data_IF_224142319209
#
_entry.id   IF_224142319209
#
_cell.length_a   1.000
_cell.length_b   1.000
_cell.length_c   1.000
_cell.angle_alpha   90.00
_cell.angle_beta   90.00
_cell.angle_gamma   90.00
#
_symmetry.space_group_name_H-M   'P 1'
#
loop_
_entity.id
_entity.type
_entity.pdbx_description
1 polymer ?
#
# COMPACT_ATOMS: atom_id res chain seq x y z
N UNK A 1 -3.01 -7.83 6.36
CA UNK A 1 -2.81 -6.16 5.83
C UNK A 1 -4.28 -6.35 5.42
N UNK A 2 -4.40 -4.91 6.17
CA UNK A 2 -6.30 -4.62 5.67
C UNK A 2 -6.04 -3.38 4.72
N UNK A 3 -6.85 -3.51 3.75
CA UNK A 3 -7.07 -1.92 2.51
C UNK A 3 -8.84 -1.56 2.64
N UNK A 4 -9.29 -0.48 2.65
CA UNK A 4 -10.50 0.25 2.93
C UNK A 4 -11.01 0.28 1.36
N UNK A 5 -12.17 -0.12 1.12
CA UNK A 5 -12.66 0.01 -0.23
C UNK A 5 -13.97 0.89 0.01
N UNK A 6 -14.14 1.78 -1.13
CA UNK A 6 -15.18 2.80 -1.43
C UNK A 6 -15.66 1.89 -2.74
N UNK A 7 -17.56 2.17 -2.43
CA UNK A 7 -17.77 1.88 -3.55
C UNK A 7 -18.43 2.75 -4.69
N UNK A 8 -17.45 2.69 -5.84
CA UNK A 8 -17.65 3.34 -6.80
C UNK A 8 -18.50 3.51 -7.63
N UNK A 9 -18.98 5.18 -7.69
CA UNK A 9 -19.83 5.66 -8.52
C UNK A 9 -19.71 6.19 -9.74
N UNK A 10 -18.82 6.09 -10.21
CA UNK A 10 -18.14 6.46 -11.83
C UNK A 10 -17.19 5.22 -12.22
N UNK A 11 -16.74 4.64 -13.61
CA UNK A 11 -15.40 4.53 -13.55
C UNK A 11 -14.25 5.74 -13.79
N UNK A 12 -13.89 6.07 -12.44
CA UNK A 12 -12.84 6.68 -12.27
C UNK A 12 -11.18 6.06 -12.64
N UNK A 13 -10.54 6.57 -13.60
CA UNK A 13 -9.14 6.45 -14.17
C UNK A 13 -7.90 6.66 -12.88
N UNK A 14 -8.22 7.72 -12.42
CA UNK A 14 -7.13 8.35 -11.17
C UNK A 14 -7.35 7.40 -9.65
N UNK A 15 -7.92 6.00 -9.57
CA UNK A 15 -8.05 5.57 -8.64
C UNK A 15 -7.38 4.31 -8.58
N UNK A 16 -7.03 3.46 -7.43
CA UNK A 16 -6.93 1.90 -7.96
C UNK A 16 -7.90 1.45 -7.58
N UNK A 17 -8.02 0.43 -7.88
CA UNK A 17 -9.24 -0.84 -7.97
C UNK A 17 -8.72 -2.11 -6.76
N UNK A 18 -9.96 -2.54 -5.88
CA UNK A 18 -9.76 -3.59 -5.17
C UNK A 18 -10.88 -4.70 -5.49
N UNK A 19 -10.92 -6.15 -6.04
CA UNK A 19 -11.27 -6.51 -6.25
C UNK A 19 -11.53 -7.22 -5.20
N UNK A 20 -12.92 -7.39 -4.61
CA UNK A 20 -13.24 -8.31 -3.71
C UNK A 20 -13.67 -9.81 -4.32
N UNK A 21 -12.48 -10.93 -2.99
CA UNK A 21 -12.36 -12.20 -3.01
C UNK A 21 -13.93 -13.17 -2.33
N UNK A 22 -13.90 -13.73 -1.72
CA UNK A 22 -14.78 -14.61 -0.62
C UNK A 22 -14.86 -13.74 0.52
N UNK A 23 -16.14 -13.78 0.98
CA UNK A 23 -16.04 -12.94 2.72
C UNK A 23 -15.53 -14.03 3.73
N UNK A 24 -14.86 -13.14 4.53
CA UNK A 24 -13.95 -14.14 5.66
C UNK A 24 -14.79 -13.51 6.98
N UNK A 25 -15.09 -12.09 6.71
CA UNK A 25 -16.01 -12.08 8.30
C UNK A 25 -17.38 -10.72 7.65
N UNK A 26 -17.96 -10.36 8.50
CA UNK A 26 -18.65 -9.32 8.35
C UNK A 26 -18.27 -8.31 7.86
N UNK A 27 -18.61 -8.48 6.62
CA UNK A 27 -18.03 -6.98 5.95
C UNK A 27 -16.70 -6.55 5.67
N UNK A 28 -16.05 -8.18 5.60
CA UNK A 28 -14.87 -8.38 5.37
C UNK A 28 -14.42 -9.02 4.16
N UNK A 29 -13.40 -8.38 3.37
CA UNK A 29 -13.44 -9.31 2.27
C UNK A 29 -11.83 -10.01 1.88
N UNK A 30 -11.74 -11.16 1.36
CA UNK A 30 -10.42 -10.90 1.15
C UNK A 30 -10.18 -10.49 -0.64
N UNK A 31 -9.01 -9.96 -0.60
CA UNK A 31 -8.43 -9.08 -1.90
C UNK A 31 -8.29 -10.31 -2.59
N UNK A 32 -8.69 -10.45 -3.76
CA UNK A 32 -9.02 -11.41 -5.09
C UNK A 32 -7.42 -10.65 -5.98
N UNK A 33 -7.51 -8.93 -6.33
CA UNK A 33 -7.10 -8.33 -6.80
C UNK A 33 -7.28 -6.82 -6.69
N UNK A 34 -5.66 -6.65 -6.46
CA UNK A 34 -5.21 -5.05 -6.63
C UNK A 34 -4.83 -4.59 -8.17
N UNK A 35 -5.48 -3.38 -8.42
CA UNK A 35 -5.03 -2.98 -9.78
C UNK A 35 -4.58 -1.30 -9.28
N UNK A 36 -3.82 -0.47 -9.75
CA UNK A 36 -3.55 0.83 -9.54
C UNK A 36 -3.59 1.15 -11.35
N UNK A 37 -4.72 2.21 -11.14
CA UNK A 37 -4.76 3.10 -12.07
C UNK A 37 -5.30 2.81 -13.24
N UNK A 38 -6.37 1.76 -14.07
CA UNK A 38 -6.32 1.23 -14.90
C UNK A 38 -7.09 2.07 -15.77
N UNK A 39 -7.25 1.50 -17.03
CA UNK A 39 -7.69 2.50 -18.28
C UNK A 39 -9.12 2.97 -17.98
N UNK A 40 -9.68 3.64 -18.92
CA UNK A 40 -11.55 4.22 -19.20
C UNK A 40 -11.92 2.95 -19.23
N UNK A 41 -11.75 1.97 -20.34
CA UNK A 41 -12.46 0.64 -20.34
C UNK A 41 -12.52 -0.40 -19.69
N UNK A 42 -11.24 -0.54 -18.91
CA UNK A 42 -10.85 -1.60 -17.82
C UNK A 42 -11.99 -0.87 -16.36
N UNK A 43 -11.73 0.13 -16.47
CA UNK A 43 -11.98 1.02 -15.08
C UNK A 43 -14.32 0.65 -15.51
N UNK A 44 -14.61 0.98 -16.58
CA UNK A 44 -15.95 0.89 -16.85
C UNK A 44 -16.54 -0.64 -16.34
N UNK A 45 -15.51 -1.71 -16.64
CA UNK A 45 -15.39 -3.19 -16.39
C UNK A 45 -15.45 -3.66 -15.23
N UNK A 46 -14.82 -2.79 -14.05
CA UNK A 46 -15.01 -2.83 -13.09
C UNK A 46 -16.50 -2.40 -12.15
N UNK A 47 -16.59 -0.85 -12.72
CA UNK A 47 -17.82 -0.94 -12.04
C UNK A 47 -19.20 -0.89 -12.45
N UNK A 48 -19.07 -2.01 -13.98
CA UNK A 48 -20.25 -2.93 -14.33
C UNK A 48 -20.02 -4.13 -13.55
N UNK A 49 -19.23 -4.55 -13.13
CA UNK A 49 -18.99 -5.76 -12.67
C UNK A 49 -19.41 -6.01 -11.05
N UNK A 50 -19.62 -4.83 -10.29
CA UNK A 50 -20.31 -4.58 -8.77
C UNK A 50 -18.89 -5.32 -7.40
N UNK A 51 -18.39 -5.71 -8.10
CA UNK A 51 -17.62 -6.45 -7.16
C UNK A 51 -16.04 -6.07 -6.90
N UNK A 52 -15.08 -4.45 -8.00
CA UNK A 52 -14.58 -3.87 -7.49
C UNK A 52 -15.03 -2.80 -6.59
N UNK A 53 -13.79 -2.39 -5.78
CA UNK A 53 -13.98 -1.19 -4.86
C UNK A 53 -12.88 -0.36 -5.31
N UNK A 54 -13.37 0.99 -5.05
CA UNK A 54 -12.21 1.90 -5.16
C UNK A 54 -11.02 2.28 -3.83
N UNK A 55 -9.81 1.60 -3.86
CA UNK A 55 -8.78 1.81 -2.94
C UNK A 55 -9.07 3.61 -2.54
N UNK A 56 -9.14 3.19 -1.52
CA UNK A 56 -8.72 4.66 -0.24
C UNK A 56 -7.81 5.11 -0.19
N UNK A 57 -6.34 4.55 -0.22
CA UNK A 57 -4.95 4.92 0.06
C UNK A 57 -5.37 4.72 1.47
N UNK A 58 -5.97 4.02 2.75
CA UNK A 58 -5.74 3.39 3.47
C UNK A 58 -6.08 2.46 4.31
N UNK A 59 -4.69 2.02 4.90
CA UNK A 59 -4.44 0.82 5.14
C UNK A 59 -4.00 0.28 6.44
N UNK A 60 -4.27 -0.66 7.07
CA UNK A 60 -4.17 -1.22 8.39
C UNK A 60 -3.24 -2.34 8.53
N UNK A 61 -2.17 -2.74 9.40
CA UNK A 61 -1.41 -3.41 9.60
C UNK A 61 -0.44 -3.62 10.89
N UNK A 62 -0.61 -4.85 11.50
CA UNK A 62 0.84 -5.00 12.13
C UNK A 62 2.13 -4.34 11.75
N UNK A 63 2.77 -3.30 12.24
CA UNK A 63 4.20 -3.54 12.03
C UNK A 63 5.11 -4.35 11.95
N UNK A 64 4.77 -5.51 12.64
CA UNK A 64 6.23 -6.61 12.16
C UNK A 64 5.68 -7.26 11.27
N UNK A 65 4.33 -7.80 10.42
CA UNK A 65 3.64 -8.27 9.50
C UNK A 65 4.16 -7.14 8.16
N UNK A 66 4.12 -5.83 8.24
CA UNK A 66 4.51 -4.79 7.39
C UNK A 66 5.85 -4.58 7.03
N UNK A 67 6.72 -5.05 8.20
CA UNK A 67 8.13 -4.66 7.79
C UNK A 67 8.41 -6.09 7.17
N UNK A 68 8.04 -7.70 7.20
CA UNK A 68 8.47 -8.86 6.83
C UNK A 68 7.89 -8.82 5.14
N UNK A 69 6.35 -8.39 4.98
CA UNK A 69 6.68 -8.37 3.73
C UNK A 69 7.34 -7.53 2.80
N UNK A 70 7.72 -6.56 3.43
CA UNK A 70 8.67 -5.15 3.01
C UNK A 70 10.21 -5.94 2.56
N UNK A 71 10.51 -6.69 3.35
CA UNK A 71 11.73 -7.56 3.33
C UNK A 71 11.53 -8.09 2.25
N UNK A 72 10.85 -9.23 2.21
CA UNK A 72 10.80 -10.09 1.28
C UNK A 72 10.41 -8.99 -0.21
N UNK A 73 9.65 -8.10 -0.50
CA UNK A 73 9.19 -7.54 -1.79
C UNK A 73 10.05 -6.38 -2.18
N UNK A 74 10.76 -5.60 -1.42
CA UNK A 74 11.51 -4.28 -1.57
C UNK A 74 12.87 -4.78 0.06
N UNK A 75 13.56 -5.99 -0.28
CA UNK A 75 15.03 -5.74 0.36
C UNK A 75 15.82 -4.62 0.40
N UNK A 76 16.36 -3.73 -0.52
CA UNK A 76 16.76 -2.56 -0.51
C UNK A 76 16.31 -1.69 -0.13
N UNK A 77 14.65 -1.45 -0.22
CA UNK A 77 14.34 -0.43 0.83
C UNK A 77 14.55 -0.53 2.10
N UNK A 78 14.28 -2.00 2.76
CA UNK A 78 14.40 -2.18 3.94
C UNK A 78 15.92 -1.73 4.46
N UNK A 79 17.01 -2.47 3.56
CA UNK A 79 18.43 -1.74 4.09
C UNK A 79 18.69 -0.53 4.08
N UNK A 80 18.35 0.26 3.17
CA UNK A 80 18.20 1.62 3.61
C UNK A 80 17.97 2.23 4.76
N UNK A 81 16.78 2.08 4.63
CA UNK A 81 15.61 2.00 5.81
C UNK A 81 16.43 2.22 7.35
N UNK A 82 17.13 0.95 7.48
CA UNK A 82 17.58 0.55 8.50
C UNK A 82 19.01 0.82 8.59
N UNK A 83 19.54 1.13 7.69
CA UNK A 83 21.04 1.74 7.80
C UNK A 83 20.93 3.17 8.24
N UNK A 84 19.88 4.13 6.91
CA UNK A 84 19.43 5.22 8.15
C UNK A 84 19.31 5.65 9.30
N UNK A 85 18.41 4.71 10.13
CA UNK A 85 18.38 4.47 11.40
C UNK A 85 19.54 4.03 12.43
N UNK A 86 20.18 3.18 11.91
CA UNK A 86 21.23 2.87 13.06
C UNK A 86 22.34 4.12 12.73
N UNK A 87 22.42 4.82 11.72
CA UNK A 87 23.32 5.88 11.48
C UNK A 87 23.11 7.32 11.77
N UNK A 88 21.42 7.24 12.64
CA UNK A 88 20.86 8.33 12.78
C UNK A 88 21.77 9.09 13.77
N UNK A 89 21.90 10.44 13.99
CA UNK A 89 22.32 11.30 14.62
C UNK A 89 21.04 12.13 15.72
N UNK A 90 21.70 12.16 16.82
CA UNK A 90 20.43 12.81 17.67
C UNK A 90 21.04 14.02 18.06
N UNK A 91 20.49 14.80 17.26
CA UNK A 91 20.27 16.40 17.46
C UNK A 91 19.21 17.14 18.27
N UNK A 92 19.89 17.77 19.59
CA UNK A 92 18.82 18.02 20.83
C UNK A 92 17.60 16.58 20.88
N UNK A 93 16.34 17.94 20.30
CA UNK A 93 15.29 16.77 20.64
C UNK A 93 15.39 15.95 19.44
N UNK A 94 15.68 16.26 18.25
CA UNK A 94 15.74 15.16 17.03
C UNK A 94 16.78 14.29 16.58
N UNK A 95 15.85 13.24 16.31
CA UNK A 95 16.66 12.41 15.47
C UNK A 95 17.11 12.73 14.29
N UNK A 96 18.07 12.80 13.46
CA UNK A 96 17.79 12.76 12.18
C UNK A 96 18.65 11.71 11.38
N UNK A 97 18.11 11.15 10.57
CA UNK A 97 18.45 9.99 9.72
C UNK A 97 19.66 10.22 9.15
N UNK A 98 20.43 9.30 9.10
CA UNK A 98 22.04 9.57 8.01
C UNK A 98 21.09 9.52 6.23
N UNK A 99 21.88 10.96 5.59
CA UNK A 99 21.33 11.48 4.75
C UNK A 99 21.62 10.30 3.49
N UNK A 100 22.80 10.11 3.30
CA UNK A 100 23.16 9.42 2.29
C UNK A 100 22.59 7.84 2.14
N UNK A 101 22.51 7.14 3.31
CA UNK A 101 22.01 6.00 3.66
C UNK A 101 20.35 6.23 3.23
N UNK A 102 19.43 7.20 3.81
CA UNK A 102 17.90 7.47 3.71
C UNK A 102 18.18 7.69 1.80
N UNK A 103 19.30 8.10 1.27
CA UNK A 103 18.69 8.99 -0.10
C UNK A 103 19.16 7.61 -1.15
N UNK A 104 19.42 7.05 -0.80
CA UNK A 104 19.92 5.37 -1.68
C UNK A 104 19.25 4.42 -1.72
N UNK A 105 17.81 4.64 -0.76
CA UNK A 105 16.20 3.83 -1.00
C UNK A 105 15.57 4.18 -2.32
N UNK A 106 15.24 2.95 -3.08
CA UNK A 106 15.12 3.38 -4.38
C UNK A 106 13.75 3.80 -4.65
N UNK A 107 12.66 4.80 -3.64
CA UNK A 107 11.25 5.34 -4.08
C UNK A 107 11.81 6.59 -3.50
#
# INVERSE_FOLDING_TARGET
LVTFGIVPTSAETGYGYIRRGALVDTAVFAVEQFVEKPDQTTAQQYLDAGTYYWNSGMFMFRADVYLRELESQQPAMVTACRTALEQARVDLDFVRLDKEAFAACPA
#
